data_IF_651736970536
#
_entry.id   IF_651736970536
#
_cell.length_a   1.000
_cell.length_b   1.000
_cell.length_c   1.000
_cell.angle_alpha   90.00
_cell.angle_beta   90.00
_cell.angle_gamma   90.00
#
_symmetry.space_group_name_H-M   'P 1'
#
loop_
_entity.id
_entity.type
_entity.pdbx_description
1 polymer ?
#
# COMPACT_ATOMS: atom_id res chain seq x y z
N UNK A 1 -3.72 -11.78 -1.34
CA UNK A 1 -3.47 -13.24 -0.99
C UNK A 1 -4.68 -14.09 -2.19
N UNK A 2 -6.39 -13.40 -1.62
CA UNK A 2 -6.96 -14.15 -2.20
C UNK A 2 -7.04 -14.19 -3.88
N UNK A 3 -7.10 -12.30 -3.96
CA UNK A 3 -7.21 -11.96 -5.35
C UNK A 3 -5.80 -11.99 -6.11
N UNK A 4 -4.86 -12.05 -5.34
CA UNK A 4 -3.70 -12.90 -6.01
C UNK A 4 -3.77 -13.78 -6.51
N UNK A 5 -4.10 -14.96 -5.97
CA UNK A 5 -4.25 -16.42 -6.49
C UNK A 5 -5.77 -16.44 -7.55
N UNK A 6 -6.95 -15.84 -7.12
CA UNK A 6 -7.72 -15.70 -8.45
C UNK A 6 -7.14 -15.27 -10.16
N UNK A 7 -5.95 -13.93 -9.31
CA UNK A 7 -5.84 -13.56 -10.61
C UNK A 7 -4.77 -14.31 -11.62
N UNK A 8 -3.92 -15.26 -10.79
CA UNK A 8 -3.04 -16.19 -11.43
C UNK A 8 -4.09 -17.34 -11.84
N UNK A 9 -5.07 -17.38 -11.53
CA UNK A 9 -5.79 -18.41 -12.17
C UNK A 9 -6.45 -18.47 -13.39
N UNK A 10 -6.29 -16.99 -14.03
CA UNK A 10 -6.68 -16.53 -15.25
C UNK A 10 -8.27 -16.06 -15.22
N UNK A 11 -8.79 -15.76 -13.91
CA UNK A 11 -10.32 -15.72 -13.98
C UNK A 11 -10.52 -14.05 -13.83
N UNK A 12 -11.41 -13.68 -14.18
CA UNK A 12 -11.79 -12.15 -14.50
C UNK A 12 -12.47 -11.56 -12.89
N UNK A 13 -11.91 -10.87 -12.45
CA UNK A 13 -12.70 -9.75 -11.59
C UNK A 13 -13.02 -8.65 -11.88
N UNK A 14 -14.30 -8.34 -12.06
CA UNK A 14 -14.83 -7.05 -11.94
C UNK A 14 -15.47 -6.32 -10.64
N UNK A 15 -14.44 -5.37 -10.63
CA UNK A 15 -14.83 -4.32 -9.52
C UNK A 15 -15.82 -3.16 -9.81
N UNK A 16 -17.06 -3.15 -9.24
CA UNK A 16 -18.14 -2.32 -9.19
C UNK A 16 -18.29 -0.89 -8.35
N UNK A 17 -17.93 0.05 -8.72
CA UNK A 17 -17.88 1.02 -7.32
C UNK A 17 -19.08 2.05 -7.03
N UNK A 18 -19.78 1.87 -5.89
CA UNK A 18 -20.77 2.53 -5.46
C UNK A 18 -20.32 3.67 -4.79
N UNK A 19 -21.48 4.48 -4.15
CA UNK A 19 -21.58 5.31 -3.58
C UNK A 19 -21.75 5.01 -1.47
N UNK A 20 -20.83 5.29 -0.84
CA UNK A 20 -19.46 6.04 -1.01
C UNK A 20 -18.52 4.45 -1.13
N UNK A 21 -17.37 4.69 -1.68
CA UNK A 21 -16.31 3.54 -1.63
C UNK A 21 -15.07 4.57 -1.14
N UNK A 22 -14.63 3.98 0.09
CA UNK A 22 -13.40 4.89 0.83
C UNK A 22 -12.81 4.40 1.74
N UNK A 23 -11.53 5.18 1.72
CA UNK A 23 -10.61 4.40 3.33
C UNK A 23 -9.66 2.91 2.60
N UNK A 24 -9.94 2.35 3.44
CA UNK A 24 -9.52 0.76 3.48
C UNK A 24 -10.06 0.04 2.19
N UNK A 25 -11.21 0.11 1.97
CA UNK A 25 -11.95 -0.74 0.39
C UNK A 25 -11.38 -0.09 -0.92
N UNK A 26 -10.84 1.03 -0.86
CA UNK A 26 -10.40 1.99 -2.18
C UNK A 26 -9.03 1.26 -1.94
N UNK A 27 -8.33 1.58 -0.82
CA UNK A 27 -6.98 0.95 -0.70
C UNK A 27 -6.65 -0.29 -0.57
N UNK A 28 -7.59 -1.35 -1.11
CA UNK A 28 -7.94 -2.81 -1.12
C UNK A 28 -8.27 -3.45 -2.22
N UNK A 29 -9.15 -4.45 -1.99
CA UNK A 29 -9.77 -4.87 -3.37
C UNK A 29 -10.51 -4.22 -4.31
N UNK A 30 -11.32 -2.83 -3.85
CA UNK A 30 -11.68 -1.98 -4.89
C UNK A 30 -10.96 -1.33 -6.20
N UNK A 31 -9.45 -1.50 -6.04
CA UNK A 31 -8.83 -0.70 -7.15
C UNK A 31 -8.08 -2.17 -7.61
N UNK A 32 -8.02 -3.31 -7.32
CA UNK A 32 -7.21 -4.64 -7.88
C UNK A 32 -7.91 -5.45 -9.33
N UNK A 33 -9.63 -4.92 -9.36
CA UNK A 33 -10.53 -5.23 -10.53
C UNK A 33 -9.48 -5.17 -11.75
N UNK A 34 -10.02 -6.11 -12.20
CA UNK A 34 -9.57 -6.40 -14.21
C UNK A 34 -10.22 -5.29 -15.14
N UNK A 35 -11.50 -5.10 -14.44
CA UNK A 35 -12.45 -3.75 -14.92
C UNK A 35 -13.01 -3.26 -13.78
N UNK A 36 -12.62 -2.13 -13.60
CA UNK A 36 -13.54 -1.27 -12.63
C UNK A 36 -14.50 -0.61 -13.48
N UNK A 37 -16.00 -0.66 -12.66
CA UNK A 37 -16.53 0.08 -13.11
C UNK A 37 -17.33 1.01 -11.66
N UNK A 38 -17.79 2.10 -11.99
CA UNK A 38 -18.66 3.25 -11.36
C UNK A 38 -19.85 3.33 -11.38
N UNK A 39 -20.55 3.44 -10.58
CA UNK A 39 -21.93 4.42 -10.59
C UNK A 39 -22.25 6.30 -10.78
N UNK A 40 -22.81 6.59 -11.38
CA UNK A 40 -22.53 8.02 -11.89
C UNK A 40 -22.75 8.45 -10.00
N UNK A 41 -21.62 9.85 -10.26
CA UNK A 41 -21.51 10.28 -8.89
C UNK A 41 -21.18 10.09 -7.90
N UNK A 42 -20.80 9.12 -7.84
CA UNK A 42 -20.19 8.02 -6.84
C UNK A 42 -18.52 8.41 -6.11
N UNK A 43 -18.69 8.96 -4.50
CA UNK A 43 -17.45 9.34 -4.10
C UNK A 43 -16.47 7.56 -3.81
N UNK A 44 -15.18 8.04 -4.31
CA UNK A 44 -14.72 7.26 -4.78
C UNK A 44 -13.34 7.97 -4.25
N UNK A 45 -12.56 7.43 -3.23
CA UNK A 45 -11.24 7.79 -2.88
C UNK A 45 -10.56 7.42 -1.44
N UNK A 46 -9.42 7.32 -1.46
CA UNK A 46 -8.67 6.80 -0.62
C UNK A 46 -9.13 7.64 0.90
N UNK A 47 -8.84 9.11 1.25
CA UNK A 47 -8.77 9.66 2.08
C UNK A 47 -10.20 10.52 1.61
N UNK A 48 -10.82 10.64 2.41
CA UNK A 48 -12.30 11.39 2.62
C UNK A 48 -12.73 12.10 2.50
N UNK A 49 -13.39 13.51 1.52
CA UNK A 49 -13.28 14.70 1.62
C UNK A 49 -12.61 15.80 2.75
N UNK A 50 -13.56 15.35 4.12
CA UNK A 50 -13.54 16.09 5.35
C UNK A 50 -11.93 15.94 6.01
N UNK A 51 -11.57 14.83 5.39
CA UNK A 51 -10.26 14.67 6.16
C UNK A 51 -8.80 15.10 5.15
N UNK A 52 -9.01 15.12 4.29
CA UNK A 52 -8.61 15.98 2.85
C UNK A 52 -8.56 17.89 2.99
N UNK A 53 -10.01 18.51 3.43
CA UNK A 53 -9.99 19.86 3.96
C UNK A 53 -9.52 19.99 5.15
N UNK A 54 -9.88 19.30 5.93
CA UNK A 54 -9.15 19.24 7.66
C UNK A 54 -7.54 19.67 7.53
N UNK A 55 -6.66 18.90 6.36
CA UNK A 55 -5.62 18.65 6.71
C UNK A 55 -4.94 19.62 5.50
N UNK A 56 -4.95 20.09 4.43
CA UNK A 56 -5.01 21.00 3.25
C UNK A 56 -5.45 22.33 3.73
N UNK A 57 -6.41 22.31 4.89
CA UNK A 57 -6.99 23.92 5.43
C UNK A 57 -7.61 24.27 4.23
N UNK A 58 -8.33 23.63 2.78
CA UNK A 58 -8.65 24.36 1.42
C UNK A 58 -10.31 23.49 1.13
N UNK A 59 -10.74 24.21 0.77
CA UNK A 59 -11.96 23.58 -0.36
C UNK A 59 -11.51 22.63 -1.20
N UNK A 60 -11.99 21.07 -1.43
CA UNK A 60 -11.64 20.59 -2.58
C UNK A 60 -12.71 21.10 -3.52
N UNK A 61 -11.93 21.22 -5.16
CA UNK A 61 -12.35 21.51 -6.39
C UNK A 61 -14.36 20.82 -6.47
N UNK A 62 -14.85 21.14 -7.21
CA UNK A 62 -16.00 20.64 -7.27
C UNK A 62 -15.99 19.66 -8.34
N UNK A 63 -16.58 18.35 -7.86
CA UNK A 63 -16.21 16.83 -8.67
C UNK A 63 -14.68 16.56 -8.14
N UNK A 64 -14.29 17.12 -7.38
CA UNK A 64 -13.43 15.77 -6.55
C UNK A 64 -13.96 14.77 -6.23
N UNK A 65 -12.96 13.53 -6.00
CA UNK A 65 -13.10 12.12 -5.90
C UNK A 65 -14.78 11.81 -6.52
N UNK A 66 -15.05 12.30 -7.23
CA UNK A 66 -16.26 11.60 -7.83
C UNK A 66 -16.32 10.79 -8.81
N UNK A 67 -17.06 9.74 -9.45
CA UNK A 67 -16.74 8.76 -10.58
C UNK A 67 -16.29 9.36 -11.68
N UNK A 68 -16.93 10.49 -12.26
CA UNK A 68 -16.52 11.34 -13.18
C UNK A 68 -14.64 12.02 -13.63
N UNK A 69 -14.83 12.45 -11.93
CA UNK A 69 -12.92 12.25 -11.79
C UNK A 69 -12.14 11.37 -11.70
N UNK A 70 -12.57 9.99 -11.44
CA UNK A 70 -12.01 8.80 -11.46
C UNK A 70 -11.38 8.37 -12.98
N UNK A 71 -12.52 8.10 -13.57
CA UNK A 71 -12.30 8.38 -15.26
C UNK A 71 -11.59 9.51 -15.87
N UNK A 72 -11.56 10.79 -15.37
CA UNK A 72 -10.59 11.58 -16.36
C UNK A 72 -8.84 11.14 -15.78
N UNK A 73 -8.84 10.30 -14.52
CA UNK A 73 -7.79 10.29 -14.02
C UNK A 73 -7.15 8.88 -14.55
N UNK A 74 -7.87 8.16 -14.94
CA UNK A 74 -7.61 6.73 -15.40
C UNK A 74 -7.67 5.48 -14.43
N UNK A 75 -8.39 6.23 -13.46
CA UNK A 75 -8.70 5.08 -12.28
C UNK A 75 -10.11 3.85 -12.41
N UNK A 76 -11.08 4.54 -13.40
CA UNK A 76 -12.14 3.78 -13.40
C UNK A 76 -12.40 3.60 -14.65
N UNK A 77 -12.43 2.30 -15.22
CA UNK A 77 -12.66 1.88 -16.94
C UNK A 77 -13.84 2.84 -17.22
N UNK A 78 -14.91 2.57 -16.72
CA UNK A 78 -16.40 3.37 -17.07
C UNK A 78 -17.32 3.46 -16.21
N UNK A 79 -18.11 4.80 -16.59
CA UNK A 79 -19.25 4.81 -15.33
C UNK A 79 -20.87 4.43 -15.75
N UNK A 80 -21.22 3.36 -15.52
CA UNK A 80 -22.48 2.59 -15.73
C UNK A 80 -23.37 3.01 -14.27
N UNK A 81 -24.70 3.46 -15.15
CA UNK A 81 -26.08 3.28 -14.27
C UNK A 81 -26.31 2.38 -13.23
N UNK A 82 -27.14 1.74 -12.36
CA UNK A 82 -27.24 1.16 -11.84
C UNK A 82 -28.24 0.01 -12.62
N UNK A 83 -29.02 0.87 -13.63
CA UNK A 83 -30.32 -0.22 -14.16
C UNK A 83 -29.33 -0.70 -15.51
N UNK A 84 -28.61 -0.30 -15.80
CA UNK A 84 -27.23 -0.75 -17.18
C UNK A 84 -26.81 -1.63 -16.84
N UNK A 85 -26.46 -1.95 -15.64
CA UNK A 85 -25.04 -2.92 -14.84
C UNK A 85 -25.01 -4.39 -15.21
N UNK A 86 -26.34 -5.02 -15.34
CA UNK A 86 -27.24 -6.11 -15.80
C UNK A 86 -26.85 -6.83 -17.20
N UNK A 87 -27.02 -5.07 -17.74
CA UNK A 87 -26.62 -5.54 -19.46
C UNK A 87 -25.08 -5.54 -19.59
N UNK A 88 -24.38 -4.49 -19.52
CA UNK A 88 -22.82 -4.26 -19.02
C UNK A 88 -22.25 -5.41 -18.70
N UNK A 89 -22.94 -6.13 -17.20
CA UNK A 89 -21.81 -7.28 -16.87
C UNK A 89 -22.01 -8.75 -17.61
N UNK A 90 -23.05 -8.75 -18.25
CA UNK A 90 -23.40 -9.90 -19.16
C UNK A 90 -23.03 -9.42 -19.99
N UNK A 91 -22.52 -8.57 -20.97
CA UNK A 91 -21.54 -8.10 -22.09
C UNK A 91 -19.84 -8.79 -22.07
N UNK A 92 -19.53 -7.70 -20.77
CA UNK A 92 -18.24 -8.51 -20.22
C UNK A 92 -18.14 -10.05 -20.12
N UNK A 93 -19.07 -10.31 -19.54
CA UNK A 93 -18.56 -11.83 -18.92
C UNK A 93 -18.94 -12.68 -20.22
N UNK A 94 -19.90 -12.37 -21.29
CA UNK A 94 -19.92 -12.91 -23.04
C UNK A 94 -18.08 -13.42 -22.83
N UNK A 95 -17.66 -12.07 -23.62
CA UNK A 95 -16.74 -11.24 -23.91
C UNK A 95 -15.42 -12.61 -23.07
N UNK A 96 -15.41 -12.95 -22.33
CA UNK A 96 -14.65 -13.79 -21.19
C UNK A 96 -15.31 -15.36 -20.92
N UNK A 97 -15.97 -16.05 -21.43
CA UNK A 97 -16.36 -17.00 -21.93
C UNK A 97 -15.89 -17.62 -23.12
N UNK A 98 -14.99 -18.71 -22.59
CA UNK A 98 -13.91 -19.31 -23.59
C UNK A 98 -12.85 -19.10 -23.46
N UNK A 99 -11.94 -18.52 -22.97
CA UNK A 99 -11.34 -18.36 -22.60
C UNK A 99 -10.36 -19.20 -21.23
N UNK A 100 -11.11 -20.71 -21.01
CA UNK A 100 -10.63 -22.03 -20.22
C UNK A 100 -9.89 -22.63 -21.15
N UNK A 101 -9.20 -22.26 -21.11
CA UNK A 101 -7.71 -22.95 -21.21
C UNK A 101 -8.06 -24.26 -20.41
N UNK A 102 -8.27 -25.57 -21.12
CA UNK A 102 -7.90 -27.24 -20.94
C UNK A 102 -6.59 -27.08 -20.50
N UNK A 103 -6.59 -26.47 -18.79
CA UNK A 103 -4.82 -26.87 -18.22
C UNK A 103 -5.84 -28.00 -17.04
N UNK A 104 -6.19 -29.23 -17.73
CA UNK A 104 -5.61 -30.07 -16.54
C UNK A 104 -4.36 -30.11 -16.12
N UNK A 105 -4.15 -29.30 -14.92
CA UNK A 105 -3.26 -29.34 -14.23
C UNK A 105 -3.61 -29.82 -12.81
N UNK A 106 -3.35 -30.57 -12.00
CA UNK A 106 -3.41 -31.41 -10.96
C UNK A 106 -3.80 -30.77 -9.87
N UNK A 107 -4.89 -31.23 -9.44
CA UNK A 107 -5.32 -31.01 -8.06
C UNK A 107 -3.88 -30.94 -7.06
N UNK A 108 -3.33 -29.77 -6.67
CA UNK A 108 -3.13 -29.71 -5.34
C UNK A 108 -3.53 -28.98 -4.69
N UNK A 109 -4.25 -29.90 -3.97
CA UNK A 109 -4.88 -29.70 -2.71
C UNK A 109 -4.46 -28.56 -1.71
N UNK A 110 -4.93 -27.52 -2.36
CA UNK A 110 -4.70 -26.45 -1.22
C UNK A 110 -4.87 -27.16 0.26
N UNK A 111 -3.71 -27.58 0.93
CA UNK A 111 -3.61 -27.42 2.19
C UNK A 111 -4.02 -26.29 3.14
N UNK A 112 -5.56 -25.99 3.30
CA UNK A 112 -5.82 -25.41 4.24
C UNK A 112 -4.64 -25.54 5.53
N UNK A 113 -4.36 -24.14 5.66
CA UNK A 113 -3.55 -24.07 7.00
C UNK A 113 -4.30 -24.09 8.41
N UNK A 114 -4.42 -25.35 8.91
CA UNK A 114 -4.84 -25.43 10.30
C UNK A 114 -5.36 -24.28 10.94
N UNK A 115 -5.93 -23.15 11.31
CA UNK A 115 -6.21 -22.28 12.07
C UNK A 115 -5.57 -22.89 13.46
N UNK A 116 -5.72 -23.82 14.05
CA UNK A 116 -5.57 -24.15 15.02
C UNK A 116 -3.51 -24.50 15.08
N UNK A 117 -3.02 -24.52 14.21
CA UNK A 117 -1.33 -24.01 14.22
C UNK A 117 -0.54 -22.73 14.67
N UNK A 118 -1.93 -21.82 14.18
CA UNK A 118 -1.04 -20.18 14.15
C UNK A 118 -1.76 -19.94 15.72
N UNK A 119 -1.72 -20.45 16.93
CA UNK A 119 -0.83 -20.02 18.20
C UNK A 119 0.42 -19.05 17.90
N UNK A 120 0.03 -18.06 18.03
CA UNK A 120 1.44 -17.42 18.98
C UNK A 120 1.84 -17.67 19.78
N UNK A 121 3.42 -18.62 20.25
CA UNK A 121 3.76 -18.74 21.14
C UNK A 121 4.48 -17.47 21.33
N UNK A 122 4.13 -16.67 22.94
CA UNK A 122 4.07 -15.62 23.26
C UNK A 122 5.64 -15.30 23.91
N UNK A 123 6.43 -15.71 23.18
CA UNK A 123 7.89 -15.76 23.60
C UNK A 123 8.32 -14.30 22.43
N UNK A 124 7.44 -13.50 22.42
CA UNK A 124 7.67 -11.69 22.55
C UNK A 124 8.07 -11.80 23.66
N UNK A 125 9.86 -11.50 24.14
CA UNK A 125 10.60 -11.12 24.64
C UNK A 125 9.76 -9.73 25.38
N UNK A 126 9.07 -9.18 26.58
CA UNK A 126 8.22 -7.99 26.28
C UNK A 126 9.66 -7.09 27.19
N UNK A 127 10.50 -6.62 26.10
CA UNK A 127 11.19 -5.24 26.11
C UNK A 127 10.24 -4.28 27.08
N UNK A 128 10.78 -4.21 28.96
CA UNK A 128 10.41 -3.73 29.61
C UNK A 128 9.18 -2.38 28.94
N UNK A 129 8.34 -2.54 28.65
CA UNK A 129 7.16 -1.93 28.70
C UNK A 129 6.68 -1.08 29.77
N UNK A 130 7.10 0.19 30.01
CA UNK A 130 6.53 0.66 31.36
C UNK A 130 5.30 0.57 31.41
N UNK A 131 4.96 -0.47 32.61
CA UNK A 131 3.50 -0.71 32.54
C UNK A 131 2.95 0.73 33.17
N UNK A 132 2.73 1.14 33.96
CA UNK A 132 2.01 2.88 34.20
C UNK A 132 1.81 4.20 32.83
N UNK A 133 2.47 3.40 31.29
CA UNK A 133 2.15 4.54 30.88
C UNK A 133 0.79 4.17 30.39
N UNK A 134 0.07 5.33 29.77
CA UNK A 134 -1.36 5.33 29.43
C UNK A 134 -1.12 5.20 27.77
N UNK A 135 -2.31 4.93 27.29
CA UNK A 135 -2.15 4.65 25.59
C UNK A 135 -1.56 6.08 24.76
N UNK A 136 -2.03 7.01 25.44
CA UNK A 136 -1.80 8.73 24.82
C UNK A 136 -0.45 8.80 25.11
N UNK A 137 0.51 8.44 26.24
CA UNK A 137 2.02 8.50 26.13
C UNK A 137 2.77 7.82 25.87
N UNK A 138 1.85 6.24 25.40
CA UNK A 138 2.76 5.65 24.19
C UNK A 138 2.66 6.32 23.03
N UNK A 139 1.79 6.96 22.36
CA UNK A 139 1.24 7.81 21.22
C UNK A 139 2.38 8.86 21.06
N UNK A 140 2.44 9.63 22.25
CA UNK A 140 3.50 10.50 22.53
C UNK A 140 5.29 10.32 22.30
N UNK A 141 5.23 9.52 23.04
CA UNK A 141 6.43 8.24 23.19
C UNK A 141 7.16 7.87 21.60
N UNK A 142 6.13 7.58 20.79
CA UNK A 142 6.67 7.36 18.99
C UNK A 142 6.67 8.17 18.82
N UNK A 143 6.03 9.65 19.07
CA UNK A 143 6.44 10.59 17.90
C UNK A 143 7.30 11.92 18.56
N UNK A 144 8.51 11.42 19.74
CA UNK A 144 9.48 12.01 19.89
C UNK A 144 10.36 12.18 19.18
N UNK A 145 11.05 12.98 18.72
CA UNK A 145 12.00 13.86 17.31
C UNK A 145 13.56 12.96 17.87
N UNK A 146 13.79 12.63 18.90
CA UNK A 146 15.19 12.35 19.74
C UNK A 146 14.98 11.11 19.93
N UNK A 147 13.91 9.93 18.93
CA UNK A 147 13.74 8.90 18.50
C UNK A 147 14.90 8.32 17.31
N UNK A 148 15.74 7.06 17.24
CA UNK A 148 16.35 7.18 15.96
C UNK A 148 15.13 7.26 14.62
N UNK A 149 15.68 7.62 13.97
CA UNK A 149 15.18 7.97 12.11
C UNK A 149 15.09 6.78 11.67
N UNK A 150 14.94 6.47 10.52
CA UNK A 150 14.83 5.44 9.43
C UNK A 150 16.26 4.84 9.08
N UNK A 151 16.63 6.63 8.63
CA UNK A 151 18.08 6.67 8.11
C UNK A 151 19.28 6.11 9.25
N UNK A 152 18.64 6.82 10.55
CA UNK A 152 19.96 6.17 11.72
C UNK A 152 20.05 4.80 11.63
N UNK A 153 19.08 3.91 11.85
CA UNK A 153 19.00 2.65 11.85
C UNK A 153 19.68 1.66 10.43
N UNK A 154 19.50 2.58 9.04
CA UNK A 154 20.51 2.57 7.79
C UNK A 154 21.41 2.45 8.24
N UNK A 155 21.92 3.65 8.57
CA UNK A 155 23.61 3.65 8.98
C UNK A 155 24.33 2.55 10.59
N UNK A 156 23.34 2.50 11.45
CA UNK A 156 23.37 1.58 12.40
C UNK A 156 24.01 0.28 12.38
N UNK A 157 22.66 -0.13 10.89
CA UNK A 157 23.02 -2.08 10.72
C UNK A 157 23.40 -2.73 9.56
N UNK A 158 23.54 -1.31 8.85
CA UNK A 158 23.86 -1.96 7.56
C UNK A 158 25.36 -1.38 7.12
N UNK A 159 25.68 -1.89 6.15
CA UNK A 159 26.69 -1.48 5.52
C UNK A 159 26.45 -1.48 3.95
N UNK A 160 27.53 -0.59 2.86
CA UNK A 160 27.28 -0.08 1.79
C UNK A 160 25.77 -0.25 1.02
N UNK A 161 25.52 0.75 2.06
CA UNK A 161 24.11 1.49 1.42
C UNK A 161 23.86 2.25 0.34
N UNK A 162 23.12 1.52 -0.82
CA UNK A 162 23.01 2.20 -1.93
C UNK A 162 21.79 2.80 -2.20
N UNK A 163 21.32 3.90 -2.33
CA UNK A 163 19.99 4.27 -2.31
C UNK A 163 19.42 4.74 -3.69
N UNK A 164 18.26 4.22 -3.94
CA UNK A 164 17.80 3.97 -5.92
C UNK A 164 16.15 4.44 -5.40
N UNK A 165 16.40 5.72 -5.85
CA UNK A 165 15.41 7.28 -6.36
C UNK A 165 14.21 6.59 -7.05
N UNK A 166 12.88 7.13 -6.79
CA UNK A 166 12.20 7.19 -7.79
C UNK A 166 11.52 6.27 -8.43
N UNK A 167 9.49 6.20 -8.49
CA UNK A 167 9.09 5.56 -9.16
C UNK A 167 8.94 5.09 -10.67
N UNK A 168 9.71 5.74 -11.51
CA UNK A 168 10.09 5.60 -12.77
C UNK A 168 8.70 5.76 -13.61
N UNK A 169 7.70 6.27 -12.56
CA UNK A 169 6.32 6.88 -13.74
C UNK A 169 6.26 8.87 -13.60
N UNK A 170 6.42 8.60 -12.27
CA UNK A 170 5.91 10.21 -12.23
C UNK A 170 7.32 11.03 -11.27
N UNK A 171 7.86 10.47 -9.84
CA UNK A 171 8.59 11.20 -9.45
C UNK A 171 9.34 10.48 -8.22
N UNK A 172 10.19 11.25 -7.43
CA UNK A 172 10.36 10.45 -6.06
C UNK A 172 10.17 10.94 -4.59
N UNK A 173 9.71 10.09 -3.63
CA UNK A 173 9.07 10.15 -2.29
C UNK A 173 10.23 10.09 -1.34
N UNK A 174 10.63 11.14 -0.98
CA UNK A 174 11.70 11.62 0.14
C UNK A 174 11.06 10.52 1.33
N UNK A 175 9.78 10.28 1.38
CA UNK A 175 8.83 9.98 2.87
C UNK A 175 9.37 8.63 2.84
N UNK A 176 10.07 7.70 1.87
CA UNK A 176 10.21 6.32 1.22
C UNK A 176 11.80 6.52 1.08
N UNK A 177 12.64 6.01 1.73
CA UNK A 177 13.74 5.62 1.57
C UNK A 177 14.15 4.37 1.58
N UNK A 178 15.06 4.28 0.29
CA UNK A 178 15.42 2.39 -0.35
C UNK A 178 16.26 2.09 -1.15
N UNK A 179 16.78 1.04 -0.95
CA UNK A 179 17.85 0.59 -1.81
C UNK A 179 18.59 -0.92 -1.44
N UNK A 180 19.86 -0.92 -1.76
CA UNK A 180 20.32 -2.75 -1.17
C UNK A 180 21.60 -2.12 -0.59
N UNK A 181 21.61 -3.08 0.46
CA UNK A 181 22.56 -2.74 1.29
C UNK A 181 23.32 -4.47 1.81
N UNK A 182 24.51 -4.41 2.82
CA UNK A 182 24.65 -5.28 3.38
C UNK A 182 23.98 -5.81 4.64
N UNK A 183 23.92 -6.73 5.17
CA UNK A 183 23.67 -7.25 6.92
C UNK A 183 24.77 -8.10 7.13
N UNK A 184 25.10 -7.74 7.72
CA UNK A 184 26.39 -9.20 8.22
C UNK A 184 27.10 -9.55 6.71
N UNK A 185 27.08 -8.69 6.19
CA UNK A 185 27.64 -9.16 4.63
C UNK A 185 27.12 -10.20 3.38
N UNK A 186 25.62 -10.11 3.89
CA UNK A 186 24.48 -10.96 2.87
C UNK A 186 24.29 -9.69 2.25
N UNK A 187 23.57 -9.33 0.99
CA UNK A 187 23.08 -8.77 0.26
C UNK A 187 21.60 -8.69 0.45
N UNK A 188 20.71 -7.36 1.31
CA UNK A 188 19.46 -7.35 1.78
C UNK A 188 19.49 -5.93 0.97
N UNK A 189 17.83 -5.90 0.73
CA UNK A 189 16.95 -4.74 0.27
C UNK A 189 16.34 -4.21 1.44
N UNK A 190 16.79 -3.00 1.63
CA UNK A 190 16.11 -2.13 2.76
C UNK A 190 15.08 -0.93 2.10
N UNK A 191 14.30 -0.58 2.94
CA UNK A 191 13.32 0.24 2.67
C UNK A 191 12.66 0.44 3.86
N UNK A 192 12.74 1.81 4.40
CA UNK A 192 12.28 2.87 5.27
C UNK A 192 11.23 4.05 4.91
N UNK A 193 10.58 3.83 6.09
CA UNK A 193 9.69 5.35 6.14
C UNK A 193 10.50 6.18 7.18
N UNK A 194 10.91 7.22 6.36
CA UNK A 194 11.11 8.28 6.92
C UNK A 194 10.40 9.58 7.24
N UNK A 195 11.25 10.07 8.23
CA UNK A 195 9.83 10.96 8.44
C UNK A 195 10.94 12.76 9.08
N UNK A 196 12.17 12.69 9.56
CA UNK A 196 12.94 13.59 9.54
C UNK A 196 13.43 14.01 11.21
N UNK A 197 14.31 14.97 11.66
CA UNK A 197 14.41 14.77 12.55
C UNK A 197 14.51 16.26 12.82
N UNK A 198 14.01 17.10 12.47
CA UNK A 198 13.67 18.95 12.49
C UNK A 198 12.26 19.24 11.34
N UNK A 199 12.25 20.43 11.56
CA UNK A 199 10.83 21.05 11.26
C UNK A 199 11.13 21.22 9.57
N UNK A 200 12.39 21.10 9.19
CA UNK A 200 12.42 21.27 7.76
C UNK A 200 12.71 20.22 7.30
N UNK A 201 13.54 18.69 7.56
CA UNK A 201 13.23 17.43 6.93
C UNK A 201 12.03 17.16 7.25
N UNK A 202 11.31 17.48 8.32
CA UNK A 202 9.48 16.52 8.18
C UNK A 202 9.22 17.07 7.33
N UNK A 203 8.82 18.54 6.68
CA UNK A 203 8.18 19.08 5.45
C UNK A 203 8.63 18.43 4.38
N UNK A 204 10.32 17.86 4.10
CA UNK A 204 10.52 17.64 3.03
C UNK A 204 10.41 15.97 2.89
N UNK A 205 10.09 15.04 3.84
CA UNK A 205 9.40 13.72 3.98
C UNK A 205 7.98 13.36 3.99
N UNK A 206 7.43 14.81 4.03
CA UNK A 206 6.10 14.53 4.48
C UNK A 206 5.76 14.03 5.59
N UNK A 207 6.17 14.51 6.59
CA UNK A 207 5.98 13.98 8.16
C UNK A 207 5.74 12.70 8.28
N UNK A 208 6.62 12.14 7.21
CA UNK A 208 6.11 10.45 6.99
C UNK A 208 5.22 9.81 6.45
N UNK A 209 4.92 10.42 5.96
CA UNK A 209 3.37 10.45 4.89
C UNK A 209 3.95 9.93 3.62
N UNK A 210 3.56 8.54 3.14
CA UNK A 210 4.45 8.42 1.50
C UNK A 210 3.04 9.07 0.61
N UNK A 211 3.65 9.27 -0.39
CA UNK A 211 2.62 9.56 -1.42
C UNK A 211 2.44 8.56 -2.34
N UNK A 212 1.73 8.66 -3.82
CA UNK A 212 1.78 7.50 -4.73
C UNK A 212 3.39 6.96 -5.12
N UNK A 213 3.71 7.59 -4.99
CA UNK A 213 5.74 7.68 -5.91
C UNK A 213 6.16 6.43 -4.73
N UNK A 214 5.85 6.96 -3.64
CA UNK A 214 6.66 6.24 -2.29
C UNK A 214 6.59 4.55 -2.16
N UNK A 215 4.70 4.79 -2.27
CA UNK A 215 4.34 3.04 -2.51
C UNK A 215 5.19 2.69 -4.15
N UNK A 216 5.12 3.21 -4.85
CA UNK A 216 5.36 2.19 -6.09
C UNK A 216 7.22 2.14 -6.28
N UNK A 217 7.93 3.23 -5.90
CA UNK A 217 9.39 3.13 -5.61
C UNK A 217 9.36 1.42 -4.42
N UNK A 218 9.29 1.71 -3.48
CA UNK A 218 8.46 0.60 -2.39
C UNK A 218 8.58 -0.42 -3.02
N UNK A 219 7.28 -0.47 -4.28
CA UNK A 219 6.89 -1.81 -4.70
C UNK A 219 8.14 -2.28 -5.87
N UNK A 220 8.64 -1.53 -6.69
CA UNK A 220 9.77 -1.76 -7.51
C UNK A 220 10.72 -2.00 -6.66
N UNK A 221 11.05 -2.01 -5.57
CA UNK A 221 12.53 -2.43 -5.32
C UNK A 221 11.95 -3.77 -4.00
N UNK A 222 10.55 -3.81 -4.03
CA UNK A 222 10.83 -5.66 -3.59
C UNK A 222 10.73 -6.17 -4.96
N UNK A 223 9.88 -6.07 -5.61
CA UNK A 223 10.11 -6.58 -7.39
C UNK A 223 11.66 -7.06 -7.66
N UNK A 224 12.52 -6.30 -7.36
CA UNK A 224 14.31 -6.16 -7.89
C UNK A 224 14.61 -7.06 -6.80
N UNK A 225 14.24 -7.18 -5.36
CA UNK A 225 14.80 -8.19 -4.22
C UNK A 225 14.20 -9.39 -4.38
N UNK A 226 12.96 -9.49 -5.31
CA UNK A 226 12.43 -10.81 -5.70
C UNK A 226 13.16 -11.61 -6.72
N UNK A 227 13.24 -10.67 -7.97
CA UNK A 227 14.00 -11.03 -8.82
C UNK A 227 15.75 -11.75 -8.55
N UNK A 228 16.23 -10.97 -7.58
CA UNK A 228 17.92 -11.40 -7.36
C UNK A 228 17.58 -11.98 -5.90
N UNK A 229 16.60 -12.45 -5.67
CA UNK A 229 16.41 -13.43 -4.51
C UNK A 229 17.56 -12.93 -3.34
N UNK A 230 17.17 -11.63 -3.09
CA UNK A 230 17.26 -10.89 -1.99
C UNK A 230 16.55 -10.97 -0.48
N UNK A 231 16.61 -11.01 0.59
CA UNK A 231 15.30 -10.64 1.62
C UNK A 231 15.41 -9.34 1.85
N UNK A 232 14.02 -9.04 1.97
CA UNK A 232 13.59 -7.29 2.18
C UNK A 232 13.57 -6.98 3.74
N UNK A 233 14.20 -5.67 4.00
CA UNK A 233 13.89 -5.51 5.41
C UNK A 233 13.32 -3.70 5.34
N UNK A 234 12.26 -3.80 6.59
CA UNK A 234 11.15 -2.46 6.31
C UNK A 234 10.97 -2.04 7.46
N UNK A 235 11.66 -0.98 7.59
CA UNK A 235 10.95 0.02 9.27
C UNK A 235 10.32 0.96 9.01
N UNK A 236 8.90 0.69 9.85
CA UNK A 236 7.80 1.39 10.07
C UNK A 236 8.09 2.52 10.55
N UNK A 237 8.07 3.82 10.21
CA UNK A 237 7.12 4.91 10.81
C UNK A 237 6.63 6.09 9.99
N UNK A 238 5.32 5.60 10.01
CA UNK A 238 4.31 6.72 9.41
C UNK A 238 3.03 6.91 10.00
N UNK A 239 2.45 8.41 10.36
CA UNK A 239 1.64 8.56 10.90
C UNK A 239 0.26 8.10 9.86
N UNK A 240 0.30 7.37 8.82
CA UNK A 240 -0.33 7.15 7.97
C UNK A 240 0.14 7.70 5.93
N UNK A 241 -0.67 7.39 5.05
CA UNK A 241 -0.58 7.80 4.03
C UNK A 241 -0.96 9.09 4.01
N UNK A 242 0.13 9.52 2.99
CA UNK A 242 -0.46 11.32 3.12
C UNK A 242 -1.80 11.20 1.95
N UNK A 243 -2.41 12.53 2.64
CA UNK A 243 -4.06 12.53 2.33
C UNK A 243 -4.26 13.80 1.83
N UNK A 244 -4.16 13.92 0.73
CA UNK A 244 -4.23 15.52 -0.02
C UNK A 244 -4.65 15.39 -1.58
N UNK A 245 -5.12 16.58 -1.92
CA UNK A 245 -5.50 16.45 -3.82
C UNK A 245 -4.38 15.34 -4.34
N UNK A 246 -3.57 15.86 -4.40
CA UNK A 246 -2.22 15.49 -5.60
C UNK A 246 -1.91 14.01 -5.46
N UNK A 247 -2.37 13.47 -3.93
CA UNK A 247 -2.34 11.93 -3.83
C UNK A 247 -2.98 11.54 -4.76
N UNK A 248 -4.23 12.37 -4.41
CA UNK A 248 -6.00 11.33 -4.65
C UNK A 248 -5.93 11.03 -6.24
N UNK A 249 -5.01 12.53 -7.36
CA UNK A 249 -4.91 12.56 -8.32
C UNK A 249 -3.93 11.84 -9.04
N UNK A 250 -2.62 11.04 -8.12
CA UNK A 250 -1.97 10.45 -8.40
C UNK A 250 -1.98 8.93 -7.79
N UNK A 251 -3.52 8.54 -7.36
CA UNK A 251 -3.51 7.14 -7.18
C UNK A 251 -3.27 6.52 -6.04
N UNK A 252 -3.05 6.86 -4.85
CA UNK A 252 -3.43 7.09 -3.64
C UNK A 252 -3.53 5.45 -2.96
N UNK A 253 -4.93 5.15 -3.20
CA UNK A 253 -5.81 3.71 -3.13
C UNK A 253 -5.09 2.78 -3.65
N UNK A 254 -4.76 3.10 -5.19
CA UNK A 254 -4.25 1.97 -6.13
C UNK A 254 -2.93 1.98 -5.85
N UNK A 255 -1.98 2.52 -5.44
CA UNK A 255 -0.62 2.35 -5.28
C UNK A 255 -0.85 1.51 -3.86
N UNK A 256 -1.29 1.69 -3.10
CA UNK A 256 -2.03 0.95 -1.87
C UNK A 256 -2.08 -1.00 -1.93
N UNK A 257 -3.08 -0.62 -2.48
CA UNK A 257 -3.88 -1.58 -2.69
C UNK A 257 -2.47 -2.57 -3.58
N UNK A 258 -1.81 -2.00 -4.85
CA UNK A 258 -1.00 -2.78 -5.74
C UNK A 258 -0.05 -2.93 -4.88
N UNK A 259 0.61 -2.84 -3.78
CA UNK A 259 1.70 -3.17 -2.25
C UNK A 259 0.75 -4.36 -1.94
N UNK A 260 -0.73 -4.11 -1.20
CA UNK A 260 -1.06 -5.38 -0.97
C UNK A 260 -0.72 -6.69 -1.54
N UNK A 261 -1.57 -6.24 -3.02
CA UNK A 261 -1.54 -7.74 -3.50
C UNK A 261 -0.04 -8.17 -3.73
N UNK A 262 0.62 -7.49 -4.60
CA UNK A 262 2.31 -8.08 -4.85
C UNK A 262 2.87 -7.78 -3.88
N UNK A 263 3.07 -7.49 -2.51
CA UNK A 263 3.72 -8.39 -1.70
C UNK A 263 3.13 -9.61 -1.35
N UNK A 264 2.10 -10.23 -1.53
CA UNK A 264 1.14 -10.98 -0.92
C UNK A 264 1.89 -12.22 -1.68
N UNK A 265 2.18 -12.20 -3.04
CA UNK A 265 3.00 -12.79 -3.98
C UNK A 265 4.18 -12.97 -4.25
N UNK A 266 5.21 -12.21 -2.87
CA UNK A 266 6.96 -12.46 -2.87
C UNK A 266 7.09 -14.05 -1.75
N UNK A 267 8.12 -14.29 -2.83
CA UNK A 267 8.56 -15.45 -2.62
C UNK A 267 10.27 -15.36 -1.11
N UNK A 268 10.35 -13.97 -1.30
CA UNK A 268 11.79 -13.90 -0.74
C UNK A 268 11.54 -13.47 0.60
N UNK A 269 12.44 -13.18 1.99
CA UNK A 269 11.77 -13.01 3.04
C UNK A 269 11.37 -12.17 3.19
N UNK A 270 10.50 -11.45 3.94
CA UNK A 270 9.74 -9.66 4.29
C UNK A 270 9.97 -9.87 5.80
N UNK A 271 10.58 -8.42 6.36
CA UNK A 271 11.14 -8.26 7.70
C UNK A 271 10.52 -7.19 8.00
N UNK A 272 9.59 -6.98 8.55
CA UNK A 272 8.45 -5.59 8.86
C UNK A 272 9.12 -5.30 10.39
N UNK A 273 9.66 -3.90 10.60
CA UNK A 273 10.25 -3.65 12.04
C UNK A 273 9.61 -2.54 12.72
N UNK A 274 8.63 -2.22 13.35
CA UNK A 274 7.90 -1.09 13.70
C UNK A 274 8.88 -0.36 14.25
N UNK A 275 9.13 0.92 14.08
CA UNK A 275 10.06 1.73 15.21
C UNK A 275 9.75 3.54 15.46
N UNK A 276 8.07 3.52 14.91
CA UNK A 276 7.68 4.39 16.15
C UNK A 276 6.39 4.57 15.90
N UNK A 277 5.66 5.15 14.76
CA UNK A 277 3.98 5.28 14.31
C UNK A 277 3.76 4.03 13.34
N UNK A 278 2.82 2.91 13.54
CA UNK A 278 2.18 2.14 11.98
C UNK A 278 0.69 3.03 12.22
N UNK A 279 0.95 4.13 11.22
CA UNK A 279 -0.57 4.42 10.71
C UNK A 279 -1.14 3.58 9.56
N UNK A 280 -2.06 4.14 9.19
CA UNK A 280 -3.27 3.10 7.83
C UNK A 280 -2.32 3.83 6.45
N UNK A 281 -1.96 3.08 5.74
CA UNK A 281 -1.84 3.00 4.03
C UNK A 281 -0.45 2.48 3.92
#
# INVERSE_FOLDING_TARGET
AALERHSKAGLLYVSVLTEPTTGGVTASFAMLGDIILAEPGALIGFAGPRVIEQTIRQKLPKGFQRAEFLVEHGFVDDIVRRENLKETLGKILEMHEGQSTDSTSENEKASYINKDEFSPKSDVAHADINPYLTAWERVQLSRKTDRPSGSDYIEALFTDFMEFHGDRNYGDDKAIIGGIAKFHGKPVTVIVQEKGTNTKENIAHNFGMPMPEGYRKALRLMKQAEKFNRPIISFVNTPGAFCGVEAEERGQGEAIARNLLEMSALKVPVLCILIGEGGSG
#
